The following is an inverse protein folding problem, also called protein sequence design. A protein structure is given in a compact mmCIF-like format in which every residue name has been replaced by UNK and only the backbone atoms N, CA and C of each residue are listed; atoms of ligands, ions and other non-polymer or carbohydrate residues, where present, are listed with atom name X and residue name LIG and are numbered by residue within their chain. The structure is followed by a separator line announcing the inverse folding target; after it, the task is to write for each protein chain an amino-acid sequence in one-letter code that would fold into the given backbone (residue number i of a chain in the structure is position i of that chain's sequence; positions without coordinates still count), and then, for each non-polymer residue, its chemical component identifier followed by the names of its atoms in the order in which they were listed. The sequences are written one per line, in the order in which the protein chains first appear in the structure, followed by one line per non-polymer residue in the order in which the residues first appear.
data_IF_329393996181
#
_entry.id   IF_329393996181
#
_cell.length_a   1.000
_cell.length_b   1.000
_cell.length_c   1.000
_cell.angle_alpha   90.00
_cell.angle_beta   90.00
_cell.angle_gamma   90.00
#
_symmetry.space_group_name_H-M   'P 1'
#
loop_
_entity.id
_entity.type
_entity.pdbx_description
1 polymer ?
#
# COMPACT_ATOMS: atom_id res chain seq x y z
N UNK A 1 -2.94 30.11 23.93
CA UNK A 1 -3.78 29.76 22.41
C UNK A 1 -2.69 29.10 21.53
N UNK A 2 -2.98 27.89 21.05
CA UNK A 2 -2.53 27.38 19.85
C UNK A 2 -3.26 27.08 18.75
N UNK A 3 -2.63 27.36 17.62
CA UNK A 3 -3.48 27.37 16.43
C UNK A 3 -3.17 26.24 15.70
N UNK A 4 -3.87 24.94 15.65
CA UNK A 4 -3.91 24.03 14.88
C UNK A 4 -4.44 24.53 13.59
N UNK A 5 -3.31 24.48 12.76
CA UNK A 5 -3.10 24.30 11.57
C UNK A 5 -3.37 23.00 10.94
N UNK A 6 -5.02 23.50 10.06
CA UNK A 6 -5.70 22.56 9.25
C UNK A 6 -4.78 22.26 7.96
N UNK A 7 -4.54 20.76 8.18
CA UNK A 7 -3.64 20.47 6.70
C UNK A 7 -5.02 19.57 6.11
N UNK A 8 -5.58 20.71 5.48
CA UNK A 8 -6.49 20.15 4.08
C UNK A 8 -5.19 20.43 3.32
N UNK A 9 -4.67 19.30 2.71
CA UNK A 9 -3.85 19.29 1.47
C UNK A 9 -4.85 18.46 0.73
N UNK A 10 -5.34 19.62 -0.49
CA UNK A 10 -6.19 19.24 -1.47
C UNK A 10 -4.97 18.07 -1.85
N UNK A 11 -5.78 16.54 -2.16
CA UNK A 11 -5.55 15.71 -2.67
C UNK A 11 -5.02 15.96 -4.43
N UNK A 12 -4.46 16.12 -4.70
CA UNK A 12 -4.57 16.20 -6.27
C UNK A 12 -4.99 15.16 -7.43
N UNK A 13 -6.07 15.30 -8.08
CA UNK A 13 -6.88 14.76 -8.95
C UNK A 13 -6.00 14.28 -9.52
N UNK A 14 -5.52 12.23 -9.16
CA UNK A 14 -5.31 11.90 -10.31
C UNK A 14 -5.80 11.24 -11.50
N UNK A 15 -5.10 11.90 -12.20
CA UNK A 15 -5.68 11.68 -13.96
C UNK A 15 -5.99 10.30 -13.81
N UNK A 16 -7.02 10.24 -14.70
CA UNK A 16 -8.12 9.03 -15.11
C UNK A 16 -7.28 7.99 -15.39
N UNK A 17 -6.23 8.17 -16.64
CA UNK A 17 -5.23 7.23 -16.92
C UNK A 17 -4.18 6.91 -16.15
N UNK A 18 -4.17 7.29 -14.99
CA UNK A 18 -2.85 6.79 -14.05
C UNK A 18 -4.14 6.02 -13.01
N UNK A 19 -4.85 6.20 -12.67
CA UNK A 19 -5.60 5.37 -11.99
C UNK A 19 -6.09 3.70 -12.81
N UNK A 20 -6.39 3.94 -14.22
CA UNK A 20 -6.66 3.10 -15.08
C UNK A 20 -5.22 1.84 -14.91
N UNK A 21 -4.08 2.72 -14.83
CA UNK A 21 -2.75 2.28 -15.07
C UNK A 21 -2.77 1.32 -14.19
N UNK A 22 -3.17 1.54 -12.85
CA UNK A 22 -2.59 0.98 -11.42
C UNK A 22 -3.53 -0.43 -11.19
N UNK A 23 -4.75 0.11 -11.87
CA UNK A 23 -5.64 -0.59 -11.85
C UNK A 23 -5.70 -2.06 -12.36
N UNK A 24 -5.34 -1.46 -14.07
CA UNK A 24 -4.98 -2.77 -15.13
C UNK A 24 -3.69 -3.59 -14.54
N UNK A 25 -2.28 -2.89 -13.92
CA UNK A 25 -1.22 -4.24 -13.02
C UNK A 25 -1.58 -4.33 -11.99
N UNK A 26 -2.45 -4.25 -11.15
CA UNK A 26 -3.08 -4.61 -9.99
C UNK A 26 -3.71 -5.81 -10.35
N UNK A 27 -4.68 -5.55 -11.28
CA UNK A 27 -5.08 -7.14 -11.77
C UNK A 27 -4.46 -8.20 -12.38
N UNK A 28 -3.46 -8.08 -12.90
CA UNK A 28 -2.38 -9.08 -13.12
C UNK A 28 -1.30 -9.38 -11.81
N UNK A 29 -1.35 -9.20 -11.24
CA UNK A 29 -0.34 -9.29 -9.77
C UNK A 29 -1.44 -10.67 -9.39
N UNK A 30 -1.03 -12.28 -9.72
CA UNK A 30 -1.71 -13.46 -9.02
C UNK A 30 -1.70 -13.13 -7.97
N UNK A 31 -0.58 -12.52 -6.87
CA UNK A 31 -0.28 -12.68 -5.76
C UNK A 31 -1.79 -12.10 -5.19
N UNK A 32 -1.89 -10.68 -5.18
CA UNK A 32 -3.00 -10.12 -4.60
C UNK A 32 -4.54 -10.76 -4.94
N UNK A 33 -4.61 -11.52 -6.34
CA UNK A 33 -5.72 -12.40 -6.10
C UNK A 33 -6.02 -13.22 -5.47
N UNK A 34 -4.78 -14.38 -4.98
CA UNK A 34 -4.45 -14.97 -3.97
C UNK A 34 -4.95 -14.60 -2.87
N UNK A 35 -4.54 -13.36 -2.40
CA UNK A 35 -4.76 -12.73 -1.03
C UNK A 35 -6.08 -12.34 -0.95
N UNK A 36 -6.87 -12.71 -2.03
CA UNK A 36 -8.41 -11.39 -2.30
C UNK A 36 -8.72 -10.13 -1.68
N UNK A 37 -7.01 -9.28 -2.23
CA UNK A 37 -6.88 -8.11 -2.41
C UNK A 37 -7.76 -7.14 -3.27
N UNK A 38 -7.86 -6.05 -2.76
CA UNK A 38 -8.97 -4.96 -3.48
C UNK A 38 -8.19 -3.66 -3.39
N UNK A 39 -7.91 -2.94 -4.67
CA UNK A 39 -7.52 -1.51 -4.25
C UNK A 39 -8.72 -0.78 -3.92
N UNK A 40 -8.30 0.02 -2.54
CA UNK A 40 -9.69 0.88 -2.62
C UNK A 40 -9.31 1.71 -2.51
N UNK A 41 -8.17 2.64 -2.71
CA UNK A 41 -8.00 4.12 -2.83
C UNK A 41 -6.68 4.06 -4.10
N UNK A 42 -6.69 4.93 -5.12
CA UNK A 42 -5.49 5.12 -5.65
C UNK A 42 -5.62 7.07 -6.14
N UNK A 43 -4.62 7.69 -5.37
CA UNK A 43 -4.38 9.07 -5.51
C UNK A 43 -2.40 9.40 -5.80
N UNK A 44 -2.27 10.39 -6.50
CA UNK A 44 -0.79 10.99 -6.39
C UNK A 44 -0.12 10.78 -5.64
N UNK A 45 0.75 9.67 -5.43
CA UNK A 45 1.62 9.67 -4.44
C UNK A 45 1.25 8.64 -3.42
N UNK A 46 -0.31 8.34 -2.98
CA UNK A 46 -1.09 7.10 -2.61
C UNK A 46 -1.70 5.94 -2.93
N UNK A 47 -1.56 4.90 -2.20
CA UNK A 47 -2.54 4.32 -2.56
C UNK A 47 -2.73 2.81 -1.40
N UNK A 48 -4.01 2.74 -1.27
CA UNK A 48 -4.71 1.80 0.03
C UNK A 48 -5.00 0.67 -1.00
N UNK A 49 -4.69 -0.20 -0.69
CA UNK A 49 -4.92 -2.08 -0.75
C UNK A 49 -5.71 -2.82 0.46
N UNK A 50 -6.89 -3.25 0.53
CA UNK A 50 -7.27 -3.93 1.71
C UNK A 50 -7.12 -5.53 1.26
N UNK A 51 -6.92 -6.25 2.27
CA UNK A 51 -7.02 -7.84 2.49
C UNK A 51 -8.07 -8.31 3.06
N UNK A 52 -8.83 -9.11 3.05
CA UNK A 52 -9.91 -9.47 4.00
C UNK A 52 -9.04 -10.79 5.38
N UNK A 53 -9.12 -11.01 6.20
CA UNK A 53 -8.73 -11.47 7.42
C UNK A 53 -10.01 -12.88 7.40
N UNK A 54 -8.60 -13.94 6.91
CA UNK A 54 -9.55 -15.48 6.45
C UNK A 54 -8.98 -16.28 7.16
N UNK A 55 -9.15 -17.50 7.25
CA UNK A 55 -8.54 -18.73 8.08
C UNK A 55 -7.28 -19.15 7.17
N UNK A 56 -7.60 -19.30 6.24
CA UNK A 56 -6.61 -19.30 4.91
C UNK A 56 -5.55 -18.97 4.86
N UNK A 57 -5.50 -17.78 5.20
CA UNK A 57 -4.22 -16.32 5.36
C UNK A 57 -3.66 -16.28 6.67
N UNK A 58 -4.25 -16.89 7.91
CA UNK A 58 -3.82 -16.94 9.45
C UNK A 58 -2.30 -17.58 9.44
N UNK A 59 -2.01 -17.37 10.23
CA UNK A 59 -0.61 -18.50 10.94
C UNK A 59 -1.44 -18.96 12.15
N UNK A 60 -0.69 -20.37 12.74
CA UNK A 60 -1.22 -21.03 13.65
C UNK A 60 -2.16 -20.70 14.82
N UNK A 61 -1.91 -19.46 15.08
CA UNK A 61 -2.46 -18.47 16.74
C UNK A 61 -3.39 -17.91 15.93
N UNK A 62 -4.18 -18.33 14.46
CA UNK A 62 -5.36 -17.24 14.07
C UNK A 62 -5.24 -15.87 13.88
N UNK A 63 -4.19 -15.34 13.87
CA UNK A 63 -4.13 -14.04 13.07
C UNK A 63 -3.36 -14.00 12.19
N UNK A 64 -3.75 -12.80 11.14
CA UNK A 64 -3.26 -13.08 9.83
C UNK A 64 -1.44 -13.29 9.63
N UNK A 65 -1.05 -13.73 8.86
CA UNK A 65 0.29 -14.21 8.56
C UNK A 65 0.84 -12.82 8.20
N UNK A 66 2.27 -12.44 8.81
CA UNK A 66 2.62 -11.36 8.66
C UNK A 66 2.79 -11.08 7.14
N UNK A 67 3.81 -12.42 6.52
CA UNK A 67 3.77 -12.39 5.37
C UNK A 67 2.50 -11.21 4.01
N UNK A 68 1.10 -12.04 4.60
CA UNK A 68 0.00 -10.98 4.12
C UNK A 68 0.17 -9.56 4.68
N UNK A 69 0.50 -9.41 5.65
CA UNK A 69 0.65 -7.84 5.88
C UNK A 69 1.91 -7.19 4.74
N UNK A 70 2.48 -7.80 4.54
CA UNK A 70 4.17 -7.42 4.22
C UNK A 70 4.00 -7.33 2.68
N UNK A 71 2.92 -7.84 2.02
CA UNK A 71 2.43 -8.47 0.56
C UNK A 71 1.65 -7.07 0.64
N UNK A 72 0.33 -6.98 1.29
CA UNK A 72 -0.10 -5.52 0.69
C UNK A 72 0.61 -4.48 1.02
N UNK A 73 1.91 -4.40 1.97
CA UNK A 73 2.14 -2.91 2.15
C UNK A 73 2.92 -2.63 0.98
N UNK A 74 4.04 -3.84 0.82
CA UNK A 74 4.72 -3.79 -0.47
C UNK A 74 3.77 -3.40 -1.86
N UNK A 75 2.93 -4.07 -2.22
CA UNK A 75 2.28 -3.47 -3.47
C UNK A 75 1.55 -2.07 -3.10
N UNK A 76 1.08 -1.58 -1.74
CA UNK A 76 0.48 -0.21 -1.95
C UNK A 76 1.91 1.06 -2.11
N UNK A 77 2.81 0.72 -1.42
CA UNK A 77 3.93 1.31 -1.44
C UNK A 77 4.49 1.36 -3.31
N UNK A 78 4.23 0.33 -3.90
CA UNK A 78 4.81 -0.03 -5.24
C UNK A 78 3.56 1.16 -6.01
N UNK A 79 2.58 0.77 -6.29
CA UNK A 79 1.77 1.58 -6.62
C UNK A 79 1.48 3.04 -6.27
N UNK A 80 1.95 3.41 -5.26
CA UNK A 80 1.88 4.93 -4.58
C UNK A 80 3.25 5.75 -5.49
N UNK A 81 3.89 4.82 -5.74
CA UNK A 81 5.41 5.09 -6.03
C UNK A 81 4.89 5.52 -7.75
N UNK A 82 4.60 4.26 -8.63
CA UNK A 82 4.39 3.94 -10.01
C UNK A 82 2.94 5.10 -10.33
N UNK A 83 2.30 6.07 -9.42
CA UNK A 83 1.53 7.11 -9.96
C UNK A 83 1.76 8.42 -10.01
N UNK A 84 3.03 8.36 -9.79
CA UNK A 84 4.37 9.95 -9.94
C UNK A 84 5.68 9.50 -10.54
N UNK A 85 5.09 7.98 -11.27
CA UNK A 85 6.34 7.66 -12.53
C UNK A 85 6.07 8.04 -13.84
N UNK A 86 6.83 8.23 -15.19
CA UNK A 86 6.05 8.13 -16.50
C UNK A 86 5.64 7.23 -17.23
N UNK A 87 4.26 7.00 -17.73
CA UNK A 87 3.83 6.16 -18.54
C UNK A 87 3.83 5.03 -18.75
N UNK A 88 5.51 4.94 -19.01
CA UNK A 88 6.38 4.01 -19.98
C UNK A 88 7.40 3.23 -18.80
N UNK A 89 7.39 4.14 -17.78
CA UNK A 89 7.77 3.07 -16.44
C UNK A 89 7.26 2.19 -15.85
N UNK A 90 7.47 0.86 -15.35
CA UNK A 90 7.44 -0.15 -14.52
C UNK A 90 8.02 0.26 -13.10
N UNK A 91 7.31 -0.23 -11.50
CA UNK A 91 8.35 -0.39 -10.67
C UNK A 91 8.63 -1.76 -9.90
N UNK A 92 9.54 -1.86 -9.47
CA UNK A 92 10.13 -2.96 -8.90
C UNK A 92 10.31 -2.29 -7.21
N UNK A 93 10.63 -3.37 -6.13
CA UNK A 93 10.80 -3.36 -4.80
C UNK A 93 12.27 -3.56 -5.23
N UNK A 94 13.29 -2.83 -4.31
CA UNK A 94 15.06 -2.85 -4.31
C UNK A 94 15.22 -3.50 -2.48
N UNK A 95 13.78 -3.15 -1.82
CA UNK A 95 14.65 -2.99 0.10
C UNK A 95 12.93 -2.64 0.55
N UNK A 96 12.93 -2.82 1.29
CA UNK A 96 11.99 -2.93 2.76
C UNK A 96 12.07 -3.14 3.83
N UNK A 97 11.84 -2.13 4.88
CA UNK A 97 11.99 -2.85 6.04
C UNK A 97 10.63 -2.42 6.77
N UNK A 98 10.20 -3.78 7.44
CA UNK A 98 8.73 -3.37 8.40
C UNK A 98 8.90 -3.60 10.17
N UNK A 99 8.74 -2.94 10.59
CA UNK A 99 8.17 -3.45 12.01
C UNK A 99 6.70 -3.97 12.13
N UNK A 100 6.14 -4.77 12.79
CA UNK A 100 5.11 -5.31 13.17
C UNK A 100 4.84 -4.77 14.76
N UNK A 101 3.80 -4.10 14.71
CA UNK A 101 3.50 -3.47 16.03
C UNK A 101 2.26 -4.15 16.89
N UNK A 102 1.42 -4.47 16.08
CA UNK A 102 0.38 -5.48 16.85
C UNK A 102 0.19 -6.71 15.66
N UNK A 103 -0.65 -7.61 16.72
CA UNK A 103 -1.06 -8.90 15.88
C UNK A 103 -2.54 -8.40 14.83
N UNK A 104 -2.50 -8.89 13.66
CA UNK A 104 -3.61 -8.53 12.58
C UNK A 104 -4.74 -9.65 12.59
N UNK A 105 -5.93 -8.95 13.25
CA UNK A 105 -6.76 -9.60 13.39
C UNK A 105 -8.40 -8.63 13.42
N UNK A 106 -9.19 -8.96 13.00
CA UNK A 106 -10.35 -8.30 12.91
C UNK A 106 -11.14 -8.66 11.27
N UNK A 107 -11.93 -8.07 10.39
CA UNK A 107 -12.70 -8.04 9.76
C UNK A 107 -11.56 -8.35 8.21
N UNK A 108 -10.67 -7.43 8.06
CA UNK A 108 -10.07 -6.85 7.21
C UNK A 108 -8.75 -6.15 7.39
N UNK A 109 -7.36 -5.99 7.03
CA UNK A 109 -6.31 -4.78 6.74
C UNK A 109 -6.72 -4.06 6.29
N UNK A 110 -6.71 -2.86 6.32
CA UNK A 110 -5.98 -1.72 5.29
C UNK A 110 -4.70 -1.29 5.13
N UNK A 111 -3.97 -1.56 4.16
CA UNK A 111 -2.70 -1.18 3.51
C UNK A 111 -2.39 -0.11 2.98
N UNK A 112 -2.05 1.27 3.58
CA UNK A 112 -2.00 2.49 2.74
C UNK A 112 -0.41 2.88 2.80
N UNK A 113 -0.22 2.80 1.75
CA UNK A 113 1.51 3.43 0.70
C UNK A 113 1.36 4.55 0.52
N UNK A 114 2.43 5.59 0.66
CA UNK A 114 2.57 6.88 0.58
C UNK A 114 4.39 7.25 0.20
N UNK A 115 4.05 7.88 -0.83
CA UNK A 115 5.59 8.47 -1.14
C UNK A 115 6.36 9.43 -0.46
N UNK A 116 7.35 8.81 0.12
CA UNK A 116 8.11 10.00 1.03
C UNK A 116 8.69 11.60 0.37
N UNK A 117 9.50 10.13 -0.68
CA UNK A 117 10.81 11.21 -1.66
C UNK A 117 10.26 10.60 -2.88
N UNK A 118 10.11 11.05 -4.16
CA UNK A 118 9.98 11.11 -5.89
C UNK A 118 11.89 10.95 -6.22
N UNK A 119 11.97 10.11 -6.55
CA UNK A 119 13.10 10.38 -7.63
C UNK A 119 13.35 9.87 -9.16
N UNK A 120 14.33 10.34 -9.56
CA UNK A 120 14.21 9.66 -11.16
C UNK A 120 14.41 8.44 -11.26
N UNK A 121 15.34 7.69 -10.42
CA UNK A 121 15.52 6.27 -10.33
C UNK A 121 14.64 5.50 -9.13
N UNK A 122 15.32 6.04 -7.90
CA UNK A 122 14.52 5.30 -6.53
C UNK A 122 13.82 5.99 -5.89
N UNK A 123 12.54 6.25 -6.02
CA UNK A 123 11.29 6.44 -4.52
C UNK A 123 11.31 5.87 -3.38
N UNK A 124 11.74 6.46 -2.44
CA UNK A 124 11.24 6.26 -0.90
C UNK A 124 9.66 6.42 -0.82
N UNK A 125 9.09 5.28 0.11
CA UNK A 125 8.20 5.33 0.06
C UNK A 125 7.92 4.70 1.94
N UNK A 126 6.86 5.44 2.70
CA UNK A 126 6.34 4.87 3.74
C UNK A 126 4.47 3.96 3.55
N UNK A 127 4.35 3.06 4.24
CA UNK A 127 3.52 2.19 3.98
C UNK A 127 2.85 1.85 6.04
N UNK A 128 1.86 1.55 6.12
CA UNK A 128 0.83 1.70 7.67
C UNK A 128 -0.34 0.98 7.07
N UNK A 129 -0.50 -0.45 7.87
CA UNK A 129 -1.03 -1.23 7.69
C UNK A 129 -2.10 -1.34 8.85
N UNK A 130 -3.12 -1.07 8.77
CA UNK A 130 -4.29 -1.29 10.21
C UNK A 130 -5.51 -2.40 9.65
N UNK A 131 -5.74 -2.95 10.89
CA UNK A 131 -6.66 -4.28 11.30
C UNK A 131 -8.00 -3.29 11.90
N UNK A 132 -8.90 -3.82 10.73
CA UNK A 132 -10.73 -3.25 11.12
C UNK A 132 -11.38 -4.10 11.32
N UNK A 133 -12.48 -3.87 12.53
CA UNK A 133 -12.94 -4.73 13.12
C UNK A 133 -14.84 -4.04 13.78
N UNK A 134 -15.72 -3.54 12.52
CA UNK A 134 -16.42 -2.69 12.77
C UNK A 134 -16.02 -1.19 12.63
N UNK A 135 -16.46 -0.39 13.38
CA UNK A 135 -15.54 1.06 13.95
C UNK A 135 -14.05 0.91 14.11
N UNK A 136 -13.41 -0.33 14.74
CA UNK A 136 -12.23 -0.52 15.32
C UNK A 136 -11.46 -0.15 14.72
N UNK A 137 -10.33 0.56 14.73
CA UNK A 137 -8.88 0.00 13.88
C UNK A 137 -8.12 0.27 14.54
N UNK A 138 -7.15 -0.52 14.31
CA UNK A 138 -5.60 -0.91 15.15
C UNK A 138 -4.41 -1.19 14.57
N UNK A 139 -3.69 -0.03 14.50
CA UNK A 139 -1.95 0.08 13.50
C UNK A 139 -1.59 -1.43 13.65
N UNK A 140 -1.16 -1.96 12.86
CA UNK A 140 -0.48 -3.08 12.92
C UNK A 140 0.67 -3.19 12.45
N UNK A 141 0.65 -2.41 11.27
CA UNK A 141 2.45 -2.70 10.95
C UNK A 141 3.19 -1.42 10.67
N UNK A 142 4.14 -0.83 10.45
CA UNK A 142 4.82 0.36 9.51
C UNK A 142 6.23 -0.31 8.72
N UNK A 143 6.04 0.58 7.44
CA UNK A 143 7.42 -0.03 6.86
C UNK A 143 8.01 1.27 6.05
N UNK A 144 9.01 0.83 5.86
CA UNK A 144 9.85 2.07 5.08
C UNK A 144 10.59 0.96 3.53
N UNK A 145 10.14 1.77 2.80
CA UNK A 145 10.40 0.80 1.34
C UNK A 145 10.86 1.78 0.06
N UNK A 146 11.99 0.81 -0.49
CA UNK A 146 12.73 2.14 -1.70
C UNK A 146 12.50 0.77 -3.13
N UNK A 147 12.00 1.79 -3.66
CA UNK A 147 11.18 1.10 -4.97
C UNK A 147 12.14 1.90 -6.23
N UNK A 148 12.47 1.03 -7.14
CA UNK A 148 13.05 1.50 -8.43
C UNK A 148 12.34 1.44 -9.75
N UNK A 149 12.63 2.76 -10.42
CA UNK A 149 11.68 2.69 -11.60
C UNK A 149 12.33 2.08 -12.82
N UNK A 150 12.06 0.82 -13.78
CA UNK A 150 12.23 0.42 -14.72
C UNK A 150 11.47 0.86 -16.29
N UNK A 151 11.85 1.02 -17.14
CA UNK A 151 11.49 0.74 -18.38
C UNK A 151 10.05 -0.33 -18.77
N UNK A 152 9.59 -0.13 -19.16
CA UNK A 152 8.60 -1.28 -19.96
C UNK A 152 9.09 -1.89 -21.12
N UNK A 153 9.34 -3.21 -20.77
CA UNK A 153 9.75 -3.57 -22.37
C UNK A 153 9.20 -3.86 -23.63
#
# INVERSE_FOLDING_TARGET
MSRRVGQTGLMADVDAVIVERVRASFARQGAMATLGAELAEVAAGHVAITVPVEPRLSQQHGFLHAGVVVAALDSACGYAALTLMPEDAEVLTVELKVNLLAPASGDRIVAEGEVVRPGGTLTVCHGDAYAERGADRTHVATMLATMVRRRAD
#
